data_IF_471516235829
#
_entry.id   IF_471516235829
#
_cell.length_a   1.000
_cell.length_b   1.000
_cell.length_c   1.000
_cell.angle_alpha   90.00
_cell.angle_beta   90.00
_cell.angle_gamma   90.00
#
_symmetry.space_group_name_H-M   'P 1'
#
loop_
_entity.id
_entity.type
_entity.pdbx_description
1 polymer ?
#
# COMPACT_ATOMS: atom_id res chain seq x y z
N UNK A 1 -2.39 4.21 10.77
CA UNK A 1 -1.64 2.83 10.36
C UNK A 1 -1.03 2.04 11.75
N UNK A 2 -1.70 0.69 11.46
CA UNK A 2 -1.56 0.37 12.73
C UNK A 2 -0.66 -0.66 13.07
N UNK A 3 0.13 0.20 12.60
CA UNK A 3 1.60 -0.57 12.98
C UNK A 3 2.49 -1.70 11.34
N UNK A 4 1.50 -1.64 10.51
CA UNK A 4 1.87 -2.05 9.84
C UNK A 4 2.89 -1.36 8.31
N UNK A 5 4.15 -1.78 8.10
CA UNK A 5 4.74 -0.95 6.89
C UNK A 5 3.86 -0.41 5.93
N UNK A 6 4.11 0.48 5.23
CA UNK A 6 3.19 0.77 3.74
C UNK A 6 3.53 -0.31 2.59
N UNK A 7 4.55 -1.15 2.89
CA UNK A 7 4.38 -2.17 0.97
C UNK A 7 4.10 -2.86 2.02
N UNK A 8 3.95 -3.17 3.23
CA UNK A 8 3.53 -4.90 3.15
C UNK A 8 1.99 -4.14 3.58
N UNK A 9 0.97 -3.42 3.60
CA UNK A 9 -0.37 -3.31 3.61
C UNK A 9 -0.47 -3.73 2.05
N UNK A 10 0.18 -2.78 0.82
CA UNK A 10 0.05 -3.17 -0.53
C UNK A 10 -0.22 -5.15 -0.72
N UNK A 11 1.36 -5.37 0.23
CA UNK A 11 1.43 -6.72 -0.49
C UNK A 11 -0.16 -7.51 -0.14
N UNK A 12 -0.62 -7.08 1.25
CA UNK A 12 -1.83 -7.76 1.99
C UNK A 12 -3.20 -7.80 1.50
N UNK A 13 -3.36 -6.77 0.55
CA UNK A 13 -4.72 -6.10 0.15
C UNK A 13 -4.63 -6.53 -1.06
N UNK A 14 -3.91 -6.41 -2.26
CA UNK A 14 -3.77 -6.83 -3.12
C UNK A 14 -3.21 -7.89 -3.85
N UNK A 15 -3.98 -8.97 -3.06
CA UNK A 15 -3.76 -10.42 -3.34
C UNK A 15 -5.30 -11.24 -3.83
N UNK A 16 -5.34 -12.11 -4.51
CA UNK A 16 -6.86 -12.66 -4.83
C UNK A 16 -7.11 -13.35 -4.12
N UNK A 17 -8.37 -13.55 -3.36
CA UNK A 17 -8.83 -13.92 -2.30
C UNK A 17 -10.03 -14.24 -2.76
N UNK A 18 -10.71 -15.38 -1.43
CA UNK A 18 -12.36 -15.71 -1.56
C UNK A 18 -12.41 -16.17 -0.62
N UNK A 19 -14.01 -15.07 -0.19
CA UNK A 19 -14.58 -15.04 1.92
C UNK A 19 -14.86 -16.41 1.66
N UNK A 20 -15.17 -17.05 2.45
CA UNK A 20 -15.31 -18.85 3.18
C UNK A 20 -16.66 -18.70 3.18
N UNK A 21 -17.17 -17.63 3.85
CA UNK A 21 -18.50 -17.56 4.35
C UNK A 21 -19.34 -17.69 3.20
N UNK A 22 -19.31 -16.31 2.42
CA UNK A 22 -19.84 -15.91 1.32
C UNK A 22 -19.84 -16.46 -0.66
N UNK A 23 -18.25 -17.17 -0.28
CA UNK A 23 -18.05 -17.66 -1.77
C UNK A 23 -17.25 -16.85 -2.72
N UNK A 24 -17.57 -15.30 -2.54
CA UNK A 24 -17.60 -14.10 -3.24
C UNK A 24 -15.85 -13.87 -3.49
N UNK A 25 -15.54 -13.88 -4.57
CA UNK A 25 -14.29 -13.24 -5.27
C UNK A 25 -13.66 -12.25 -4.81
N UNK A 26 -12.52 -12.20 -4.47
CA UNK A 26 -12.05 -10.32 -4.49
C UNK A 26 -10.67 -10.54 -4.78
N UNK A 27 -10.75 -10.20 -6.49
CA UNK A 27 -9.85 -10.15 -7.39
C UNK A 27 -9.49 -8.42 -7.64
N UNK A 28 -8.38 -8.44 -6.98
CA UNK A 28 -7.41 -7.00 -7.22
C UNK A 28 -7.81 -6.43 -8.56
N UNK A 29 -7.37 -7.17 -9.61
CA UNK A 29 -7.22 -6.79 -11.13
C UNK A 29 -7.88 -6.73 -11.29
N UNK A 30 -9.43 -6.95 -11.44
CA UNK A 30 -10.87 -6.39 -11.49
C UNK A 30 -10.93 -4.66 -11.39
N UNK A 31 -10.41 -4.31 -10.30
CA UNK A 31 -10.46 -2.84 -10.32
C UNK A 31 -9.75 -1.64 -11.12
N UNK A 32 -9.34 -1.98 -12.41
CA UNK A 32 -8.71 -1.06 -12.94
C UNK A 32 -8.79 -1.90 -14.47
N UNK A 33 -8.75 -1.10 -15.58
CA UNK A 33 -8.46 -1.50 -16.74
C UNK A 33 -7.01 -1.27 -17.08
N UNK A 34 -5.95 -0.12 -16.09
CA UNK A 34 -4.73 -0.97 -16.43
C UNK A 34 -4.05 -1.69 -15.71
N UNK A 35 -3.60 -3.20 -16.49
CA UNK A 35 -3.02 -4.49 -16.14
C UNK A 35 -1.46 -4.07 -15.07
N UNK A 36 -1.03 -2.74 -15.10
CA UNK A 36 -0.01 -2.16 -14.87
C UNK A 36 -0.77 -1.36 -13.53
N UNK A 37 -1.56 -1.44 -12.84
CA UNK A 37 -1.79 -0.52 -11.87
C UNK A 37 -1.53 -0.74 -10.43
N UNK A 38 -1.48 -2.16 -9.98
CA UNK A 38 -1.30 -2.85 -9.03
C UNK A 38 0.80 -2.54 -8.68
N UNK A 39 1.01 -2.84 -9.90
CA UNK A 39 2.94 -2.65 -9.79
C UNK A 39 2.81 -1.05 -9.97
N UNK A 40 2.56 -0.31 -10.68
CA UNK A 40 2.87 1.37 -10.66
C UNK A 40 2.30 1.78 -9.28
N UNK A 41 1.35 1.09 -8.05
CA UNK A 41 0.79 1.54 -7.07
C UNK A 41 1.88 1.21 -5.76
N UNK A 42 2.59 0.08 -6.29
CA UNK A 42 3.39 -0.66 -5.17
C UNK A 42 5.15 0.23 -5.68
N UNK A 43 5.58 0.40 -6.61
CA UNK A 43 6.63 1.47 -6.70
C UNK A 43 6.33 2.97 -6.56
N UNK A 44 5.03 3.58 -6.53
CA UNK A 44 4.59 4.76 -5.81
C UNK A 44 4.72 4.95 -4.18
N UNK A 45 4.63 3.49 -3.86
CA UNK A 45 4.05 3.80 -2.41
C UNK A 45 5.50 3.47 -1.82
N UNK A 46 6.37 2.28 -2.68
CA UNK A 46 8.19 2.39 -2.23
C UNK A 46 8.29 3.81 -2.36
N UNK A 47 8.05 4.37 -3.37
CA UNK A 47 9.09 5.90 -3.31
C UNK A 47 8.27 6.96 -2.57
N UNK A 48 6.73 7.07 -2.00
CA UNK A 48 6.27 7.68 -1.39
C UNK A 48 6.99 7.61 0.35
N UNK A 49 7.02 6.46 0.71
CA UNK A 49 7.63 5.81 1.77
C UNK A 49 9.15 6.30 2.15
N UNK A 50 9.71 6.31 0.53
CA UNK A 50 11.46 6.79 1.16
C UNK A 50 11.14 8.36 1.76
N UNK A 51 10.51 9.13 0.31
CA UNK A 51 10.19 10.35 0.60
C UNK A 51 9.86 11.08 1.93
N UNK A 52 8.54 10.33 2.28
CA UNK A 52 8.16 10.64 4.21
C UNK A 52 9.48 10.14 4.86
N UNK A 53 9.77 9.28 5.12
CA UNK A 53 11.39 9.32 5.56
C UNK A 53 12.17 10.43 5.86
N UNK A 54 12.61 10.89 4.56
CA UNK A 54 13.48 12.05 4.12
C UNK A 54 13.03 13.29 4.66
N UNK A 55 11.18 13.51 4.86
CA UNK A 55 10.65 14.57 5.50
C UNK A 55 10.75 14.65 6.63
N UNK A 56 10.25 13.84 7.28
CA UNK A 56 10.81 13.31 9.05
C UNK A 56 11.90 13.94 9.27
N UNK A 57 13.18 13.35 8.95
CA UNK A 57 14.37 13.68 8.99
C UNK A 57 14.58 15.11 8.90
N UNK A 58 14.05 15.95 8.59
CA UNK A 58 13.87 17.69 8.07
C UNK A 58 13.22 17.91 9.11
N UNK A 59 12.54 17.36 9.80
CA UNK A 59 11.08 18.21 10.86
C UNK A 59 12.37 18.53 11.90
N UNK A 60 12.33 20.03 12.29
CA UNK A 60 12.87 20.77 13.64
C UNK A 60 12.67 19.57 14.93
N UNK A 61 13.98 19.98 15.39
CA UNK A 61 13.62 19.22 16.71
C UNK A 61 12.18 20.09 17.78
N UNK A 62 11.76 18.77 18.31
CA UNK A 62 10.20 19.06 19.14
C UNK A 62 11.18 20.29 20.00
N UNK A 63 10.73 21.53 20.37
CA UNK A 63 11.31 22.42 21.59
C UNK A 63 9.86 22.76 22.28
N UNK A 64 10.02 22.16 23.56
CA UNK A 64 9.47 22.12 24.82
C UNK A 64 9.09 23.65 25.48
#
# INVERSE_FOLDING_TARGET
>A
MNGKPAIEWIIDQYNVSIDKKSGILDDPNEFSEDPNYILNLLLSVITVSMKTLGLIDKLPDLKY
#
